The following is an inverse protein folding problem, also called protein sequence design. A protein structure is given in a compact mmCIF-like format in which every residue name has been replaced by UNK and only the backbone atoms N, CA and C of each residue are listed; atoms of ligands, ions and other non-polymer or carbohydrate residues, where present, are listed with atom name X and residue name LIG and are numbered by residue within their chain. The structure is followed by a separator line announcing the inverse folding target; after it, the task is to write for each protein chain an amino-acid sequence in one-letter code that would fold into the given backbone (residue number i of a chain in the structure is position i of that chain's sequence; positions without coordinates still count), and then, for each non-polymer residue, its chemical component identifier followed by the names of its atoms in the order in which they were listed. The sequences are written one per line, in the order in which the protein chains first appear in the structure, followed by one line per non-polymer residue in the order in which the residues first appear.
data_IF_706165198662
#
_entry.id   IF_706165198662
#
_cell.length_a   1.000
_cell.length_b   1.000
_cell.length_c   1.000
_cell.angle_alpha   90.00
_cell.angle_beta   90.00
_cell.angle_gamma   90.00
#
_symmetry.space_group_name_H-M   'P 1'
#
loop_
_entity.id
_entity.type
_entity.pdbx_description
1 polymer ?
#
# COMPACT_ATOMS: atom_id res chain seq x y z
N UNK A 1 -0.62 29.07 -9.15
CA UNK A 1 -0.48 27.47 -8.92
C UNK A 1 -0.54 26.50 -7.68
N UNK A 2 0.65 27.58 -6.65
CA UNK A 2 0.29 26.93 -5.00
C UNK A 2 -0.92 27.01 -4.58
N UNK A 3 -1.78 27.53 -4.65
CA UNK A 3 -3.26 27.52 -4.11
C UNK A 3 -3.92 26.53 -4.16
N UNK A 4 -3.98 25.99 -5.39
CA UNK A 4 -4.61 24.47 -6.26
C UNK A 4 -3.76 23.63 -5.77
N UNK A 5 -2.74 23.27 -5.78
CA UNK A 5 -1.60 22.25 -4.88
C UNK A 5 -2.21 22.28 -3.16
N UNK A 6 -2.32 23.13 -2.54
CA UNK A 6 -2.85 23.25 -1.38
C UNK A 6 -3.88 22.65 -1.12
N UNK A 7 -5.23 23.61 -1.81
CA UNK A 7 -6.58 22.60 -2.01
C UNK A 7 -6.43 21.16 -1.37
N UNK A 8 -5.81 20.71 -2.83
CA UNK A 8 -5.85 19.16 -3.11
C UNK A 8 -5.37 18.30 -1.76
N UNK A 9 -4.35 18.76 -1.64
CA UNK A 9 -3.29 18.58 -0.57
C UNK A 9 -4.25 18.61 0.78
N UNK A 10 -4.66 19.91 1.37
CA UNK A 10 -5.13 20.10 2.19
C UNK A 10 -7.16 19.29 2.87
N UNK A 11 -7.45 19.03 1.46
CA UNK A 11 -8.41 18.38 0.97
C UNK A 11 -8.41 16.61 1.56
N UNK A 12 -7.09 16.00 1.08
CA UNK A 12 -6.80 14.52 1.20
C UNK A 12 -6.44 14.84 2.57
N UNK A 13 -5.79 15.72 3.17
CA UNK A 13 -5.30 15.56 4.92
C UNK A 13 -6.52 15.87 6.16
N UNK A 14 -7.24 16.35 5.09
CA UNK A 14 -8.54 16.48 6.16
C UNK A 14 -9.78 15.45 5.75
N UNK A 15 -9.74 14.63 5.15
CA UNK A 15 -9.96 13.49 4.68
C UNK A 15 -9.59 12.03 5.22
N UNK A 16 -8.05 11.76 5.30
CA UNK A 16 -7.28 10.96 6.19
C UNK A 16 -7.01 11.11 7.47
N UNK A 17 -7.20 12.43 7.98
CA UNK A 17 -6.71 12.24 9.21
C UNK A 17 -7.10 11.83 10.54
N UNK A 18 -9.08 11.83 10.34
CA UNK A 18 -9.65 11.00 11.29
C UNK A 18 -9.74 9.81 11.51
N UNK A 19 -9.54 9.04 10.36
CA UNK A 19 -9.35 7.28 9.77
C UNK A 19 -7.86 7.27 10.14
N UNK A 20 -7.13 7.99 10.31
CA UNK A 20 -5.19 8.16 10.05
C UNK A 20 -4.86 7.76 11.75
N UNK A 21 -5.86 8.59 12.75
CA UNK A 21 -5.71 8.67 14.06
C UNK A 21 -6.48 7.40 14.54
N UNK A 22 -7.93 7.50 14.28
CA UNK A 22 -8.40 6.12 14.30
C UNK A 22 -7.71 4.45 14.05
N UNK A 23 -7.19 4.77 13.07
CA UNK A 23 -6.06 3.63 12.60
C UNK A 23 -5.11 3.21 13.93
N UNK A 24 -4.73 4.21 13.54
CA UNK A 24 -3.21 3.95 14.52
C UNK A 24 -3.66 3.61 16.02
N UNK A 25 -4.61 4.27 16.35
CA UNK A 25 -4.97 3.97 17.28
C UNK A 25 -5.69 2.56 17.83
N UNK A 26 -6.47 2.00 17.02
CA UNK A 26 -7.09 0.34 16.84
C UNK A 26 -5.37 -0.22 16.49
N UNK A 27 -4.65 -0.12 15.86
CA UNK A 27 -3.65 -0.97 15.82
C UNK A 27 -2.48 -0.97 16.70
N UNK A 28 -2.84 -0.01 17.93
CA UNK A 28 -1.54 0.26 18.61
C UNK A 28 -2.53 -0.15 20.08
N UNK A 29 -3.56 0.62 20.68
CA UNK A 29 -4.45 0.29 21.54
C UNK A 29 -5.07 -1.20 22.13
N UNK A 30 -5.37 -2.14 20.78
CA UNK A 30 -5.88 -3.51 20.68
C UNK A 30 -5.25 -4.57 20.56
N UNK A 31 -4.19 -4.93 20.36
CA UNK A 31 -2.46 -5.27 21.20
C UNK A 31 -2.07 -4.97 22.30
N UNK A 32 -2.40 -3.60 22.96
CA UNK A 32 -2.02 -3.69 24.14
C UNK A 32 -3.01 -3.74 25.43
N UNK A 33 -4.10 -3.55 24.93
CA UNK A 33 -5.43 -4.11 26.09
C UNK A 33 -5.10 -5.86 25.76
N UNK A 34 -4.74 -6.23 25.00
CA UNK A 34 -4.66 -7.35 24.87
C UNK A 34 -3.65 -8.26 25.74
N UNK A 35 -2.79 -7.56 25.76
CA UNK A 35 -1.57 -8.22 26.29
C UNK A 35 -1.36 -7.70 28.08
N UNK A 36 -2.35 -6.55 27.98
CA UNK A 36 -3.03 -6.10 29.66
C UNK A 36 -3.72 -7.35 30.69
N UNK A 37 -4.66 -7.60 29.49
CA UNK A 37 -5.90 -8.86 29.73
C UNK A 37 -4.92 -9.97 29.78
N UNK A 38 -3.97 -10.69 28.97
CA UNK A 38 -3.21 -11.75 29.24
C UNK A 38 -2.12 -11.70 30.20
N UNK A 39 -1.55 -10.59 30.89
CA UNK A 39 -1.03 -10.41 32.46
C UNK A 39 -1.83 -10.79 33.59
N UNK A 40 -3.11 -10.15 33.32
CA UNK A 40 -4.39 -10.17 34.59
C UNK A 40 -4.28 -11.78 34.62
N UNK A 41 -4.68 -12.47 33.63
CA UNK A 41 -5.27 -14.32 34.05
C UNK A 41 -3.42 -14.60 33.55
N UNK A 42 -3.48 -15.42 34.46
CA UNK A 42 -2.25 -16.45 34.63
C UNK A 42 -2.44 -17.88 33.38
N UNK A 43 -2.92 -16.79 32.26
CA UNK A 43 -3.41 -18.14 31.08
C UNK A 43 -2.03 -18.68 30.21
N UNK A 44 -0.91 -18.06 31.00
CA UNK A 44 0.26 -19.67 31.14
C UNK A 44 -0.13 -20.69 31.14
N UNK A 45 -1.23 -21.35 31.68
CA UNK A 45 -1.87 -22.69 31.65
C UNK A 45 -2.27 -23.55 30.00
N UNK A 46 -2.63 -22.09 29.64
CA UNK A 46 -3.38 -22.31 28.12
C UNK A 46 -2.70 -22.64 27.02
N UNK A 47 -1.06 -22.49 26.55
CA UNK A 47 -0.71 -22.88 25.34
C UNK A 47 -0.46 -21.62 24.66
N UNK A 48 -1.16 -20.79 25.22
CA UNK A 48 -0.68 -19.31 23.91
C UNK A 48 0.40 -18.97 23.71
N UNK A 49 1.03 -18.88 23.27
CA UNK A 49 2.57 -18.42 22.88
C UNK A 49 2.26 -16.94 23.18
N UNK A 50 2.82 -15.92 24.00
CA UNK A 50 2.51 -14.79 24.68
C UNK A 50 4.04 -14.06 23.50
N UNK A 51 4.35 -15.02 22.41
CA UNK A 51 5.63 -15.01 21.84
C UNK A 51 4.94 -13.36 21.01
N UNK A 52 5.53 -12.04 21.02
CA UNK A 52 4.95 -10.59 20.25
C UNK A 52 5.07 -10.98 18.73
N UNK A 53 6.13 -11.82 18.46
CA UNK A 53 6.67 -12.45 16.98
C UNK A 53 5.85 -12.92 16.07
N UNK A 54 4.70 -13.72 16.46
CA UNK A 54 3.38 -14.37 16.02
C UNK A 54 2.55 -13.84 15.47
N UNK A 55 2.55 -12.51 16.34
CA UNK A 55 1.58 -11.37 15.66
C UNK A 55 2.38 -10.60 14.67
N UNK A 56 3.61 -10.52 14.37
CA UNK A 56 4.20 -9.55 13.31
C UNK A 56 3.68 -9.74 12.21
N UNK A 57 3.20 -10.54 11.52
CA UNK A 57 2.46 -10.94 10.31
C UNK A 57 1.26 -10.08 10.34
N UNK A 58 0.39 -10.74 11.05
CA UNK A 58 -1.11 -10.10 11.58
C UNK A 58 -1.10 -8.39 11.60
N UNK A 59 0.10 -7.94 12.01
CA UNK A 59 0.38 -6.92 12.16
C UNK A 59 1.00 -6.15 10.82
N UNK A 60 1.34 -6.92 10.37
CA UNK A 60 1.79 -6.21 9.38
C UNK A 60 0.26 -5.96 8.10
N UNK A 61 0.03 -7.49 7.81
CA UNK A 61 -1.35 -7.51 6.93
C UNK A 61 -2.16 -6.24 7.33
N UNK A 62 -2.51 -6.15 8.44
CA UNK A 62 -3.86 -5.68 9.28
C UNK A 62 -3.32 -4.16 8.90
N UNK A 63 -2.37 -3.67 9.06
CA UNK A 63 -2.07 -2.07 9.16
C UNK A 63 -1.77 -2.62 7.74
N UNK A 64 -0.81 -2.65 6.92
CA UNK A 64 -1.13 -2.70 5.21
C UNK A 64 -2.54 -2.58 4.93
N UNK A 65 -3.57 -3.10 5.11
CA UNK A 65 -5.00 -2.97 4.78
C UNK A 65 -5.87 -1.62 5.18
N UNK A 66 -5.39 -1.29 6.45
CA UNK A 66 -6.01 0.14 6.69
C UNK A 66 -5.23 0.90 6.26
N UNK A 67 -3.66 1.17 5.85
CA UNK A 67 -2.89 2.32 5.10
C UNK A 67 -3.84 3.08 3.66
N UNK A 68 -3.56 1.35 3.32
CA UNK A 68 -4.33 1.59 2.01
C UNK A 68 -5.55 1.79 1.60
N UNK A 69 -6.56 1.37 2.74
CA UNK A 69 -7.70 1.68 2.70
C UNK A 69 -8.09 3.38 2.97
N UNK A 70 -7.52 3.74 3.99
CA UNK A 70 -7.73 5.49 4.27
C UNK A 70 -6.80 6.26 3.16
N UNK A 71 -5.94 5.72 2.50
CA UNK A 71 -5.37 6.38 1.08
C UNK A 71 -6.42 6.42 -0.31
N UNK A 72 -6.91 5.07 -0.32
CA UNK A 72 -8.28 5.01 -1.46
C UNK A 72 -9.58 6.09 -0.89
N UNK A 73 -9.62 5.93 0.19
CA UNK A 73 -11.30 6.75 0.72
C UNK A 73 -10.34 8.17 0.56
N UNK A 74 -9.58 8.75 1.22
CA UNK A 74 -8.80 10.11 1.17
C UNK A 74 -8.51 10.48 -1.10
N UNK A 75 -8.54 9.43 -1.61
CA UNK A 75 -8.24 10.09 -3.03
C UNK A 75 -9.82 9.89 -3.61
N UNK A 76 -10.79 9.07 -3.24
CA UNK A 76 -12.07 8.90 -3.98
C UNK A 76 -12.75 10.47 -3.80
N UNK A 77 -12.41 11.47 -2.95
CA UNK A 77 -12.87 12.37 -3.00
C UNK A 77 -12.13 14.07 -3.32
N UNK A 78 -10.86 13.60 -3.85
CA UNK A 78 -9.88 14.40 -4.31
C UNK A 78 -10.29 14.25 -6.09
N UNK A 79 -10.77 13.07 -6.50
CA UNK A 79 -10.39 12.73 -7.98
C UNK A 79 -11.43 13.78 -8.66
N UNK A 80 -12.33 14.50 -8.10
CA UNK A 80 -13.12 15.60 -9.00
C UNK A 80 -12.39 16.74 -9.10
N UNK A 81 -11.81 17.48 -8.29
CA UNK A 81 -10.77 18.53 -7.97
C UNK A 81 -9.45 18.19 -9.32
N UNK A 82 -9.03 17.19 -8.97
CA UNK A 82 -8.04 16.37 -9.29
C UNK A 82 -7.81 16.50 -11.10
N UNK A 83 -8.91 16.28 -11.73
CA UNK A 83 -9.49 15.68 -13.24
C UNK A 83 -9.26 17.72 -13.35
N UNK A 84 -10.15 18.78 -12.93
CA UNK A 84 -10.23 19.89 -13.22
C UNK A 84 -9.40 21.15 -13.19
N UNK A 85 -7.90 20.26 -12.85
CA UNK A 85 -6.56 21.64 -12.53
C UNK A 85 -6.21 21.77 -13.89
N UNK A 86 -5.92 23.09 -13.99
CA UNK A 86 -5.04 23.38 -14.86
C UNK A 86 -3.04 23.16 -15.14
N UNK A 87 -2.71 21.80 -14.82
CA UNK A 87 -1.75 21.77 -14.99
C UNK A 87 -1.18 20.53 -15.66
N UNK A 88 0.30 19.95 -15.94
CA UNK A 88 0.62 18.90 -16.07
C UNK A 88 -0.20 17.84 -15.70
N UNK A 89 -0.22 16.79 -16.16
CA UNK A 89 -1.31 14.95 -16.05
C UNK A 89 0.19 14.66 -14.71
N UNK A 90 1.45 14.91 -15.26
CA UNK A 90 2.73 14.12 -14.32
C UNK A 90 2.65 14.85 -13.01
N UNK A 91 2.45 16.43 -13.13
CA UNK A 91 2.63 16.99 -11.66
C UNK A 91 1.78 16.74 -11.14
N UNK A 92 0.63 16.72 -11.38
CA UNK A 92 -0.84 16.25 -10.44
C UNK A 92 -0.48 14.54 -10.25
N UNK A 93 -0.46 13.83 -10.54
CA UNK A 93 -0.21 12.17 -10.58
C UNK A 93 1.17 12.32 -9.37
N UNK A 94 2.20 12.77 -9.66
CA UNK A 94 3.42 13.03 -8.58
C UNK A 94 3.17 12.86 -7.82
N UNK A 95 2.40 14.41 -7.40
CA UNK A 95 1.65 14.90 -6.29
C UNK A 95 0.89 13.76 -5.33
N UNK A 96 0.15 13.50 -5.88
CA UNK A 96 -0.99 12.80 -5.39
C UNK A 96 -0.28 11.48 -4.55
N UNK A 97 0.80 10.82 -5.89
CA UNK A 97 1.55 9.66 -5.41
C UNK A 97 2.75 9.98 -4.00
N UNK A 98 2.98 10.84 -4.22
CA UNK A 98 3.81 11.63 -2.68
C UNK A 98 3.00 11.80 -1.85
N UNK A 99 1.66 12.14 -1.69
CA UNK A 99 0.61 12.20 -0.55
C UNK A 99 0.79 11.20 0.12
N UNK A 100 0.26 9.97 -0.92
CA UNK A 100 -0.24 9.01 -0.22
C UNK A 100 0.92 8.14 0.37
N UNK A 101 2.25 8.22 -0.32
CA UNK A 101 3.78 7.65 0.23
C UNK A 101 3.85 8.28 1.06
N UNK A 102 3.57 9.46 1.52
CA UNK A 102 3.96 10.32 2.44
C UNK A 102 3.39 10.10 3.90
N UNK A 103 2.07 10.16 3.15
CA UNK A 103 1.17 9.23 4.29
C UNK A 103 1.10 8.30 4.94
N UNK A 104 1.64 6.97 4.10
CA UNK A 104 1.47 5.70 4.70
C UNK A 104 2.84 5.56 4.97
N UNK A 105 4.15 6.16 4.63
CA UNK A 105 5.70 6.17 5.53
C UNK A 105 5.52 7.11 6.46
N UNK A 106 4.44 7.97 6.81
CA UNK A 106 4.02 8.58 8.22
C UNK A 106 3.15 7.67 9.32
N UNK A 107 1.66 7.28 8.69
CA UNK A 107 1.57 6.30 9.42
C UNK A 107 2.45 4.91 9.61
N UNK A 108 3.21 4.26 8.68
CA UNK A 108 3.90 3.53 9.21
C UNK A 108 4.98 3.56 10.33
N UNK A 109 5.60 4.74 10.33
CA UNK A 109 7.01 5.15 11.02
C UNK A 109 6.00 5.45 12.53
N UNK A 110 5.20 6.33 12.82
CA UNK A 110 4.19 6.51 13.73
C UNK A 110 3.98 4.90 14.76
N UNK A 111 3.50 4.69 13.74
CA UNK A 111 2.88 2.89 14.07
C UNK A 111 3.75 2.09 14.69
N UNK A 112 5.02 1.95 13.90
CA UNK A 112 5.72 1.59 14.72
C UNK A 112 6.84 2.22 15.51
N UNK A 113 7.13 2.96 15.44
CA UNK A 113 7.71 3.78 16.79
C UNK A 113 7.00 4.10 17.87
N UNK A 114 5.38 4.30 17.73
CA UNK A 114 4.56 3.50 19.16
C UNK A 114 4.39 1.61 19.44
N UNK A 115 5.00 1.08 18.84
CA UNK A 115 5.27 -0.48 18.60
C UNK A 115 6.68 -0.54 19.56
N UNK A 116 7.70 -0.19 19.36
CA UNK A 116 9.04 0.20 20.18
C UNK A 116 9.14 0.66 21.44
N UNK A 117 7.92 1.47 21.57
CA UNK A 117 7.52 2.40 23.23
C UNK A 117 7.26 1.52 23.86
N UNK A 118 5.80 1.15 23.37
CA UNK A 118 5.13 0.00 24.85
C UNK A 118 5.07 -0.97 24.60
N UNK A 119 6.40 -1.87 23.46
CA UNK A 119 6.09 -3.74 23.28
C UNK A 119 7.89 -4.06 23.32
N UNK A 120 8.84 -3.09 22.97
CA UNK A 120 9.73 -3.54 22.65
C UNK A 120 11.49 -2.88 23.95
N UNK A 121 12.32 -3.75 24.31
CA UNK A 121 13.14 -3.71 25.68
C UNK A 121 14.29 -2.77 23.87
N UNK A 122 14.76 -1.78 24.45
CA UNK A 122 15.70 -1.25 23.35
C UNK A 122 17.03 -2.35 22.71
N UNK A 123 16.97 -3.55 23.13
CA UNK A 123 18.10 -4.46 22.49
C UNK A 123 17.26 -5.48 21.80
N UNK A 124 16.08 -5.58 21.63
CA UNK A 124 15.92 -6.53 20.62
C UNK A 124 15.20 -6.09 19.45
N UNK A 125 15.53 -4.93 19.05
CA UNK A 125 14.95 -3.85 18.11
C UNK A 125 15.02 -4.34 16.22
N UNK A 126 16.52 -4.37 16.34
CA UNK A 126 17.06 -4.56 14.54
C UNK A 126 16.54 -5.97 14.62
N UNK A 127 16.90 -6.88 15.01
CA UNK A 127 16.67 -8.03 14.63
C UNK A 127 15.75 -9.07 14.46
N UNK A 128 14.11 -8.08 15.07
CA UNK A 128 13.22 -9.23 14.90
C UNK A 128 11.83 -8.49 14.73
N UNK A 129 11.64 -7.13 14.13
CA UNK A 129 10.80 -6.33 13.59
C UNK A 129 11.54 -5.01 12.32
N UNK A 130 11.90 -5.81 11.46
CA UNK A 130 12.47 -5.33 10.12
C UNK A 130 10.99 -4.58 9.71
N UNK A 131 11.87 -3.01 9.67
CA UNK A 131 11.23 -2.04 9.25
C UNK A 131 11.06 -1.56 7.35
N UNK A 132 12.65 -1.86 6.99
CA UNK A 132 12.52 -1.32 5.71
C UNK A 132 12.12 -2.01 4.74
N UNK A 133 12.55 -3.63 4.76
CA UNK A 133 12.06 -4.34 3.35
C UNK A 133 10.42 -4.14 3.48
N UNK A 134 9.64 -4.31 4.83
CA UNK A 134 7.77 -4.42 4.73
C UNK A 134 7.55 -2.74 4.39
N UNK A 135 8.08 -1.57 4.78
CA UNK A 135 7.60 -0.31 4.10
C UNK A 135 7.99 -0.04 2.56
N UNK A 136 9.47 -0.62 2.16
CA UNK A 136 9.35 -0.31 0.69
C UNK A 136 8.43 -1.03 -0.47
N UNK A 137 8.13 -2.70 0.02
CA UNK A 137 6.95 -3.20 -0.64
C UNK A 137 5.65 -2.45 -0.27
N UNK A 138 5.23 -2.28 0.86
CA UNK A 138 4.05 -1.25 1.14
C UNK A 138 4.20 -0.23 -0.06
N UNK A 139 5.16 0.81 -0.39
CA UNK A 139 5.46 1.75 -0.49
C UNK A 139 5.00 1.30 -2.20
N UNK A 140 5.61 0.14 -2.97
CA UNK A 140 5.32 -0.50 -4.16
C UNK A 140 3.69 -0.77 -4.12
N UNK A 141 3.06 -1.08 -3.29
CA UNK A 141 1.56 -1.47 -3.52
C UNK A 141 1.17 -0.50 -3.11
N UNK A 142 1.54 0.84 -2.77
CA UNK A 142 0.45 2.01 -2.94
C UNK A 142 0.95 2.45 -4.50
N UNK A 143 1.87 2.52 -5.43
CA UNK A 143 2.23 3.05 -6.32
C UNK A 143 1.74 2.14 -7.50
N UNK A 144 2.11 0.77 -7.32
CA UNK A 144 1.08 -0.19 -8.38
C UNK A 144 -0.30 0.06 -8.20
N UNK A 145 -1.09 0.06 -6.85
CA UNK A 145 -2.66 0.58 -6.60
C UNK A 145 -2.43 1.86 -7.44
N UNK A 146 -2.29 2.51 -7.33
CA UNK A 146 -2.59 3.98 -8.04
C UNK A 146 -2.20 4.07 -9.74
N UNK A 147 -1.39 3.22 -10.25
CA UNK A 147 -1.35 2.65 -11.77
C UNK A 147 -2.89 1.76 -12.31
N UNK A 148 -3.11 0.65 -11.11
CA UNK A 148 -4.11 -0.02 -11.26
C UNK A 148 -5.58 0.94 -11.34
N UNK A 149 -5.65 1.68 -9.75
CA UNK A 149 -6.89 2.86 -9.84
C UNK A 149 -7.40 3.67 -10.98
N UNK A 150 -5.90 3.96 -11.73
CA UNK A 150 -6.29 4.98 -12.96
C UNK A 150 -6.53 4.30 -14.05
N UNK A 151 -5.76 3.39 -14.77
CA UNK A 151 -5.82 2.09 -15.67
C UNK A 151 -7.38 1.43 -15.86
N UNK A 152 -8.05 1.50 -14.45
CA UNK A 152 -9.19 0.97 -14.54
C UNK A 152 -10.94 1.87 -15.28
N UNK A 153 -10.04 3.21 -15.66
CA UNK A 153 -10.75 4.18 -16.26
C UNK A 153 -10.45 4.38 -17.59
N UNK A 154 -9.61 3.99 -17.91
CA UNK A 154 -8.78 3.48 -19.53
C UNK A 154 -8.76 2.29 -19.81
N UNK A 155 -9.44 1.33 -20.06
CA UNK A 155 -9.23 0.02 -20.39
C UNK A 155 -8.64 -0.40 -21.37
N UNK A 156 -7.81 -0.83 -21.40
CA UNK A 156 -6.82 -1.58 -22.67
C UNK A 156 -6.26 -2.76 -22.31
N UNK A 157 -6.26 -3.72 -23.39
CA UNK A 157 -5.28 -5.29 -23.55
C UNK A 157 -4.06 -5.06 -22.74
N UNK A 158 -2.91 -3.93 -22.84
CA UNK A 158 -1.95 -3.49 -23.11
C UNK A 158 -2.08 -3.49 -21.20
N UNK A 159 -3.10 -2.41 -20.78
CA UNK A 159 -3.21 -1.67 -19.82
C UNK A 159 -3.49 -3.08 -19.02
N UNK A 160 -4.04 -4.01 -19.13
CA UNK A 160 -4.29 -5.02 -18.18
C UNK A 160 -3.41 -5.80 -18.07
N UNK A 161 -3.00 -6.38 -19.43
CA UNK A 161 -1.16 -7.70 -19.16
C UNK A 161 -0.39 -7.14 -18.02
N UNK A 162 -0.29 -5.46 -18.11
CA UNK A 162 0.63 -4.95 -17.06
C UNK A 162 0.44 -4.76 -15.61
N UNK A 163 -1.11 -4.64 -15.20
CA UNK A 163 -1.77 -4.70 -14.46
C UNK A 163 -1.22 -6.12 -13.76
N UNK A 164 -2.11 -7.24 -14.75
CA UNK A 164 -1.64 -8.85 -14.05
C UNK A 164 -0.33 -9.00 -13.91
N UNK A 165 0.97 -8.34 -14.90
CA UNK A 165 2.15 -8.70 -14.30
C UNK A 165 2.62 -7.85 -13.47
N UNK A 166 2.08 -6.95 -12.84
CA UNK A 166 2.31 -6.23 -11.78
C UNK A 166 1.81 -6.95 -10.55
N UNK A 167 0.82 -7.50 -10.44
CA UNK A 167 -0.12 -8.12 -9.29
C UNK A 167 0.82 -9.26 -9.02
N UNK A 168 1.20 -10.55 -10.53
CA UNK A 168 1.59 -11.73 -10.15
C UNK A 168 3.15 -10.94 -10.09
N UNK A 169 4.01 -9.90 -10.15
CA UNK A 169 5.06 -9.75 -9.96
C UNK A 169 5.42 -9.66 -8.24
N UNK A 170 4.39 -9.16 -7.67
CA UNK A 170 4.11 -8.45 -6.48
C UNK A 170 4.25 -9.53 -5.26
N UNK A 171 2.49 -10.79 -6.05
CA UNK A 171 2.76 -11.89 -5.45
C UNK A 171 3.85 -12.82 -5.12
N UNK A 172 4.36 -12.98 -6.13
CA UNK A 172 5.67 -13.54 -6.36
C UNK A 172 6.74 -13.07 -5.43
N UNK A 173 6.75 -11.84 -5.39
CA UNK A 173 8.15 -11.78 -4.63
C UNK A 173 8.02 -11.43 -2.81
N UNK A 174 6.43 -11.15 -2.41
CA UNK A 174 6.29 -11.16 -1.25
C UNK A 174 6.13 -12.66 -0.95
N UNK A 175 6.20 -13.87 -1.84
CA UNK A 175 6.48 -15.15 -1.89
C UNK A 175 7.84 -15.41 -1.76
N UNK A 176 8.61 -15.25 -2.35
CA UNK A 176 10.41 -15.45 -2.57
C UNK A 176 10.85 -15.02 -1.28
N UNK A 177 10.22 -13.52 -0.52
CA UNK A 177 10.89 -12.89 0.73
C UNK A 177 10.24 -13.09 2.12
N UNK A 178 9.10 -13.90 2.15
CA UNK A 178 8.82 -14.14 3.23
C UNK A 178 9.09 -16.27 3.68
N UNK A 179 9.11 -16.66 2.41
CA UNK A 179 8.70 -18.19 2.05
C UNK A 179 9.89 -18.64 1.39
N UNK A 180 11.22 -18.13 1.41
CA UNK A 180 12.38 -18.92 0.27
C UNK A 180 12.37 -20.10 0.68
N UNK A 181 11.47 -20.54 1.85
CA UNK A 181 12.15 -22.51 1.82
C UNK A 181 10.58 -22.91 1.60
N UNK A 182 9.74 -22.19 1.29
CA UNK A 182 8.78 -23.08 1.02
C UNK A 182 7.20 -22.60 1.76
N UNK A 183 5.98 -22.72 1.62
CA UNK A 183 4.94 -22.36 2.47
C UNK A 183 4.50 -23.12 3.21
N UNK A 184 5.65 -24.82 3.59
CA UNK A 184 4.74 -25.65 4.90
C UNK A 184 6.29 -25.43 6.12
N UNK A 185 7.24 -24.65 5.95
CA UNK A 185 8.10 -23.83 6.29
C UNK A 185 8.30 -22.41 7.85
N UNK A 186 8.49 -22.26 8.49
CA UNK A 186 8.56 -21.30 9.07
C UNK A 186 8.64 -19.75 8.25
N UNK A 187 7.81 -19.14 8.68
CA UNK A 187 7.55 -17.71 7.46
C UNK A 187 9.48 -16.54 8.34
N UNK A 188 10.05 -16.46 7.12
CA UNK A 188 11.14 -15.56 7.66
C UNK A 188 10.92 -14.19 7.66
N UNK A 189 11.11 -12.98 8.34
CA UNK A 189 11.05 -12.19 9.01
C UNK A 189 11.96 -11.31 7.70
N UNK A 190 11.73 -10.59 6.60
CA UNK A 190 12.36 -9.78 5.98
C UNK A 190 13.15 -8.43 6.68
N UNK A 191 13.97 -8.97 6.89
CA UNK A 191 15.00 -8.34 7.97
C UNK A 191 16.37 -7.73 6.85
N UNK A 192 16.92 -8.07 6.28
CA UNK A 192 17.97 -7.33 5.55
C UNK A 192 17.63 -7.34 4.08
N UNK A 193 17.55 -6.11 3.34
CA UNK A 193 17.14 -5.73 2.07
C UNK A 193 17.82 -5.46 1.18
N UNK A 194 18.58 -6.46 -0.13
CA UNK A 194 19.54 -6.34 -0.42
C UNK A 194 19.24 -5.49 -1.88
N UNK A 195 20.84 -5.47 -2.14
CA UNK A 195 21.09 -4.22 -3.78
C UNK A 195 19.72 -4.75 -4.82
N UNK A 196 19.79 -6.29 -5.41
CA UNK A 196 18.41 -6.40 -5.89
C UNK A 196 17.34 -6.67 -5.41
N UNK A 197 17.06 -6.29 -4.29
CA UNK A 197 15.51 -5.96 -3.39
C UNK A 197 15.85 -4.40 -4.17
N UNK A 198 16.21 -3.66 -4.06
CA UNK A 198 16.16 -2.30 -3.49
C UNK A 198 15.98 -1.35 -5.23
N UNK A 199 16.75 -2.36 -5.99
CA UNK A 199 16.78 -2.24 -7.89
C UNK A 199 15.27 -2.38 -8.10
N UNK A 200 15.14 -3.73 -7.60
CA UNK A 200 13.78 -4.52 -8.29
C UNK A 200 12.81 -3.92 -8.15
N UNK A 201 12.46 -3.58 -6.93
CA UNK A 201 11.37 -2.41 -6.48
C UNK A 201 11.40 -1.04 -7.15
N UNK A 202 12.47 -0.43 -6.96
CA UNK A 202 12.75 0.57 -8.00
C UNK A 202 12.36 0.87 -9.13
N UNK A 203 12.91 -0.50 -10.05
CA UNK A 203 12.28 -0.39 -11.40
C UNK A 203 10.66 -0.74 -11.36
N UNK A 204 9.95 -1.09 -10.55
CA UNK A 204 8.57 -1.77 -10.75
C UNK A 204 7.74 -0.20 -10.26
N UNK A 205 8.46 0.65 -9.37
CA UNK A 205 8.03 1.85 -8.83
C UNK A 205 8.18 2.84 -9.85
N UNK A 206 9.46 2.90 -11.37
CA UNK A 206 8.73 3.87 -11.95
C UNK A 206 8.67 3.38 -12.93
N UNK A 207 7.97 2.12 -13.14
CA UNK A 207 6.90 1.63 -14.53
C UNK A 207 5.70 1.60 -14.20
N UNK A 208 5.47 1.86 -12.68
CA UNK A 208 4.29 1.75 -12.21
C UNK A 208 3.31 3.37 -12.32
N UNK A 209 4.74 4.22 -11.41
CA UNK A 209 4.58 5.38 -12.09
C UNK A 209 3.92 6.05 -13.35
N UNK A 210 5.20 5.58 -14.30
CA UNK A 210 5.42 6.08 -15.72
C UNK A 210 3.23 5.48 -16.43
N UNK A 211 3.00 4.57 -15.83
CA UNK A 211 1.69 3.68 -16.20
C UNK A 211 0.63 4.62 -15.77
N UNK A 212 0.81 4.47 -14.47
CA UNK A 212 -0.28 5.54 -13.85
C UNK A 212 -0.46 6.86 -14.70
N UNK A 213 0.76 7.48 -14.81
CA UNK A 213 0.88 8.77 -15.11
C UNK A 213 0.01 9.02 -17.10
N UNK A 214 0.02 7.92 -17.73
CA UNK A 214 -0.09 7.84 -18.86
C UNK A 214 -1.80 7.55 -18.71
N UNK A 215 -2.04 6.83 -17.66
CA UNK A 215 -3.31 6.59 -17.87
C UNK A 215 -4.47 7.74 -17.12
N UNK A 216 -3.37 8.40 -15.88
CA UNK A 216 -4.44 9.40 -15.47
C UNK A 216 -4.44 10.56 -16.90
N UNK A 217 -3.44 10.91 -17.43
CA UNK A 217 -3.57 11.67 -18.95
C UNK A 217 -4.90 11.45 -19.90
N UNK A 218 -5.03 10.22 -20.29
CA UNK A 218 -6.06 9.51 -21.00
C UNK A 218 -7.72 10.59 -20.43
N UNK A 219 -7.35 9.94 -18.83
CA UNK A 219 -8.79 10.16 -18.24
C UNK A 219 -9.06 11.71 -18.25
N UNK A 220 -7.82 12.47 -18.10
CA UNK A 220 -7.94 13.60 -18.10
C UNK A 220 -8.10 14.83 -19.57
N UNK A 221 -8.01 14.37 -20.67
CA UNK A 221 -7.76 14.72 -21.87
C UNK A 221 -9.58 13.99 -22.33
N UNK A 222 -10.18 13.09 -21.42
CA UNK A 222 -12.11 13.02 -21.84
C UNK A 222 -11.27 11.71 -22.84
N UNK A 223 -10.12 11.36 -23.79
CA UNK A 223 -10.06 10.26 -24.30
C UNK A 223 -10.06 9.14 -23.77
N UNK A 224 -10.25 8.79 -22.32
CA UNK A 224 -10.39 7.39 -21.74
C UNK A 224 -11.25 6.22 -22.42
N UNK A 225 -11.26 6.34 -23.58
CA UNK A 225 -12.15 5.18 -24.36
C UNK A 225 -11.60 3.87 -24.45
N UNK A 226 -12.50 2.74 -24.43
CA UNK A 226 -11.63 1.12 -24.50
C UNK A 226 -11.03 1.30 -25.62
N UNK A 227 -9.36 0.81 -25.63
CA UNK A 227 -8.66 -0.14 -26.76
C UNK A 227 -9.86 -0.33 -27.80
N UNK A 228 -9.57 0.06 -29.24
CA UNK A 228 -10.42 -0.53 -30.28
C UNK A 228 -10.44 -2.58 -30.18
N UNK A 229 -9.00 -2.79 -29.74
CA UNK A 229 -8.64 -4.20 -29.13
C UNK A 229 -9.62 -4.94 -27.78
N UNK A 230 -9.72 -4.15 -27.04
CA UNK A 230 -10.76 -4.08 -25.68
C UNK A 230 -11.96 -4.53 -26.00
N UNK A 231 -12.64 -3.76 -26.97
CA UNK A 231 -13.70 -3.09 -27.39
C UNK A 231 -14.13 -5.11 -28.28
N UNK A 232 -13.53 -5.38 -29.00
CA UNK A 232 -13.64 -6.63 -30.13
C UNK A 232 -13.44 -7.97 -29.20
N UNK A 233 -12.88 -7.52 -28.04
CA UNK A 233 -12.36 -8.82 -26.83
C UNK A 233 -14.14 -8.79 -26.02
N UNK A 234 -14.29 -7.35 -25.88
CA UNK A 234 -16.15 -8.01 -24.98
C UNK A 234 -17.23 -7.84 -26.12
N UNK A 235 -16.93 -8.09 -27.24
CA UNK A 235 -18.11 -7.74 -27.74
C UNK A 235 -17.99 -9.43 -28.41
N UNK A 236 -16.76 -10.17 -28.37
CA UNK A 236 -16.46 -11.66 -28.70
C UNK A 236 -16.94 -12.63 -27.00
N UNK A 237 -16.44 -11.92 -26.13
CA UNK A 237 -17.51 -12.29 -24.92
C UNK A 237 -18.74 -12.29 -24.31
N UNK A 238 -19.13 -11.29 -24.71
CA UNK A 238 -20.74 -11.16 -24.77
C UNK A 238 -21.17 -12.27 -25.68
N UNK A 239 -20.60 -12.49 -26.57
CA UNK A 239 -21.24 -13.54 -27.98
C UNK A 239 -21.33 -15.03 -27.41
N UNK A 240 -20.17 -15.26 -26.41
CA UNK A 240 -19.80 -16.27 -25.76
C UNK A 240 -20.83 -16.88 -24.38
N UNK A 241 -21.74 -15.46 -23.78
CA UNK A 241 -22.10 -15.54 -22.74
C UNK A 241 -23.60 -15.96 -23.30
#
# INVERSE_FOLDING_TARGET
MTHLLFVVTKTFTKRAWLAAVLAVSVLVFVPLVFRGLMSIKELGAYGISTDPFQYHFVFLGLSWIFFIAICVHALQGCEKIVLRLPVSSTAIVSGLIMLTVGLVLILNLVTNGLYRVFFFDHNRLSEYWPLLGPLLFLVTLVLVGHSLFWSRFAPSVTGSLFSISFVAALCWWFASRYFPNGFQEPVVPWNHVTLSDWSTLLVINIAAWYQGTRAFEKVRAGTAEPSLQWSKLMDFWNTLS
#
